data_IF_318996838670
#
_entry.id   IF_318996838670
#
_cell.length_a   1.000
_cell.length_b   1.000
_cell.length_c   1.000
_cell.angle_alpha   90.00
_cell.angle_beta   90.00
_cell.angle_gamma   90.00
#
_symmetry.space_group_name_H-M   'P 1'
#
loop_
_entity.id
_entity.type
_entity.pdbx_description
1 polymer ?
#
# COMPACT_ATOMS: atom_id res chain seq x y z
N UNK A 1 -47.80 -20.78 13.60
CA UNK A 1 -46.91 -19.70 13.32
C UNK A 1 -45.61 -19.99 12.95
N UNK A 2 -45.19 -19.81 12.02
CA UNK A 2 -43.86 -20.09 11.08
C UNK A 2 -43.20 -19.03 11.52
N UNK A 3 -41.91 -18.97 11.74
CA UNK A 3 -40.97 -17.77 12.06
C UNK A 3 -39.89 -18.08 10.98
N UNK A 4 -39.95 -16.96 10.55
CA UNK A 4 -39.08 -17.10 9.69
C UNK A 4 -38.16 -16.50 10.07
N UNK A 5 -36.74 -17.39 10.37
CA UNK A 5 -35.61 -16.95 10.70
C UNK A 5 -34.65 -16.21 9.36
N UNK A 6 -34.50 -14.84 9.44
CA UNK A 6 -33.15 -14.17 8.75
C UNK A 6 -32.08 -14.63 9.13
N UNK A 7 -31.65 -15.82 8.06
CA UNK A 7 -30.23 -15.35 8.38
C UNK A 7 -29.25 -14.36 7.80
N UNK A 8 -28.86 -13.43 9.28
CA UNK A 8 -27.72 -12.39 8.94
C UNK A 8 -26.44 -12.99 8.29
N UNK A 9 -26.22 -13.03 7.11
CA UNK A 9 -24.86 -13.01 6.46
C UNK A 9 -24.09 -12.11 7.08
N UNK A 10 -22.87 -12.25 8.26
CA UNK A 10 -22.08 -11.44 8.62
C UNK A 10 -20.96 -11.58 7.47
N UNK A 11 -20.50 -11.01 7.00
CA UNK A 11 -19.72 -10.32 6.03
C UNK A 11 -18.92 -10.30 6.55
N UNK A 12 -17.83 -11.51 7.18
CA UNK A 12 -16.21 -11.35 7.65
C UNK A 12 -15.07 -10.87 6.47
N UNK A 13 -15.60 -8.93 6.76
CA UNK A 13 -14.21 -8.47 6.31
C UNK A 13 -12.96 -9.17 7.04
N UNK A 14 -12.14 -9.68 5.99
CA UNK A 14 -10.85 -10.15 6.19
C UNK A 14 -9.95 -8.55 6.44
N UNK A 15 -10.04 -8.54 8.09
CA UNK A 15 -9.28 -7.54 8.24
C UNK A 15 -7.39 -8.31 7.98
N UNK A 16 -6.88 -8.03 6.81
CA UNK A 16 -5.95 -7.97 6.69
C UNK A 16 -4.72 -7.65 7.53
N UNK A 17 -5.03 -7.61 8.77
CA UNK A 17 -3.50 -7.40 9.53
C UNK A 17 -2.54 -8.76 9.02
N UNK A 18 -1.81 -8.41 9.44
CA UNK A 18 -0.42 -9.33 8.85
C UNK A 18 -0.14 -10.22 10.69
N UNK A 19 -0.60 -11.39 10.30
CA UNK A 19 -0.33 -12.40 11.10
C UNK A 19 0.99 -13.16 10.53
N UNK A 20 1.86 -12.80 11.70
CA UNK A 20 3.04 -13.36 11.69
C UNK A 20 3.63 -13.49 10.24
N UNK A 21 4.27 -12.95 9.42
CA UNK A 21 6.03 -12.48 8.98
C UNK A 21 5.60 -12.99 7.09
N UNK A 22 4.63 -12.90 6.73
CA UNK A 22 4.20 -13.59 5.18
C UNK A 22 3.46 -12.18 4.62
N UNK A 23 4.09 -11.40 3.56
CA UNK A 23 3.50 -9.90 3.12
C UNK A 23 3.18 -10.54 1.94
N UNK A 24 1.91 -10.22 1.56
CA UNK A 24 1.03 -10.86 0.62
C UNK A 24 1.72 -10.28 -0.61
N UNK A 25 2.01 -10.49 -1.91
CA UNK A 25 2.62 -10.20 -2.63
C UNK A 25 1.39 -10.16 -3.70
N UNK A 26 0.85 -9.43 -4.88
CA UNK A 26 0.06 -9.45 -5.84
C UNK A 26 0.57 -9.72 -7.45
N UNK A 27 0.94 -10.45 -7.97
CA UNK A 27 1.51 -10.55 -9.34
C UNK A 27 1.32 -9.99 -10.18
N UNK A 28 2.00 -9.29 -11.67
CA UNK A 28 1.61 -8.66 -11.85
C UNK A 28 3.36 -8.24 -12.83
N UNK A 29 2.60 -8.75 -14.76
CA UNK A 29 3.82 -9.19 -15.10
C UNK A 29 4.95 -9.87 -15.19
N UNK A 30 6.23 -9.28 -14.59
CA UNK A 30 7.54 -10.13 -14.26
C UNK A 30 7.54 -9.47 -12.87
N UNK A 31 6.95 -8.94 -12.03
CA UNK A 31 7.01 -8.39 -10.73
C UNK A 31 5.99 -8.86 -9.59
N UNK A 32 6.10 -8.60 -8.36
CA UNK A 32 5.54 -9.23 -7.79
C UNK A 32 5.26 -7.55 -6.39
N UNK A 33 3.89 -7.20 -5.91
CA UNK A 33 3.77 -6.03 -5.77
C UNK A 33 2.84 -6.06 -4.48
N UNK A 34 3.18 -5.63 -3.32
CA UNK A 34 2.55 -5.49 -2.00
C UNK A 34 2.30 -3.81 -1.18
N UNK A 35 0.94 -3.53 -1.01
CA UNK A 35 0.90 -2.29 0.42
C UNK A 35 1.30 -2.76 1.69
N UNK A 36 2.05 -2.02 2.08
CA UNK A 36 2.31 -2.33 3.33
C UNK A 36 2.04 -1.26 4.31
N UNK A 37 0.66 -0.98 5.22
CA UNK A 37 0.67 0.45 6.18
C UNK A 37 1.69 0.09 7.61
N UNK A 38 2.11 1.42 7.15
CA UNK A 38 3.21 1.74 8.14
C UNK A 38 2.75 2.95 9.03
N UNK A 39 1.78 4.01 8.68
CA UNK A 39 2.11 5.36 9.27
C UNK A 39 3.54 5.61 9.89
N UNK A 40 4.36 5.45 9.29
CA UNK A 40 6.22 6.01 8.92
C UNK A 40 6.68 6.76 8.29
N UNK A 41 8.13 7.34 8.96
CA UNK A 41 8.69 7.48 8.07
C UNK A 41 9.48 7.15 6.86
N UNK A 42 10.13 7.50 6.02
CA UNK A 42 10.47 6.91 4.69
C UNK A 42 11.77 6.25 4.79
N UNK A 43 12.34 5.76 5.87
CA UNK A 43 13.41 5.04 6.17
C UNK A 43 12.96 3.58 6.84
N UNK A 44 11.93 4.09 7.82
CA UNK A 44 10.78 3.11 8.60
C UNK A 44 10.14 2.21 7.67
N UNK A 45 9.55 2.74 6.52
CA UNK A 45 8.91 2.41 5.66
C UNK A 45 9.79 1.53 4.42
N UNK A 46 10.71 1.89 4.17
CA UNK A 46 11.64 1.76 3.38
C UNK A 46 12.46 -0.49 3.89
N UNK A 47 12.63 0.13 5.09
CA UNK A 47 12.72 -1.07 6.49
C UNK A 47 11.60 -2.35 6.03
N UNK A 48 10.22 -1.72 5.72
CA UNK A 48 9.17 -2.73 6.10
C UNK A 48 9.64 -3.43 4.67
N UNK A 49 9.96 -2.97 3.57
CA UNK A 49 9.66 -3.53 2.14
C UNK A 49 10.89 -4.78 2.40
N UNK A 50 12.07 -4.30 2.92
CA UNK A 50 13.04 -5.14 3.12
C UNK A 50 13.15 -6.30 3.61
N UNK A 51 12.20 -6.18 5.28
CA UNK A 51 11.74 -6.92 5.94
C UNK A 51 10.73 -8.11 4.91
N UNK A 52 10.24 -7.32 4.05
CA UNK A 52 9.12 -8.84 3.23
C UNK A 52 10.38 -9.47 1.91
N UNK A 53 11.24 -9.19 1.96
CA UNK A 53 12.33 -9.28 1.09
C UNK A 53 12.02 -8.81 -0.76
N UNK A 54 11.51 -7.34 -0.17
CA UNK A 54 11.21 -6.30 -1.61
C UNK A 54 11.79 -4.94 -1.21
N UNK A 55 11.84 -4.59 -2.21
CA UNK A 55 11.92 -3.00 -2.72
C UNK A 55 11.29 -1.80 -2.44
N UNK A 56 11.21 -0.56 -1.95
CA UNK A 56 10.21 0.36 -1.82
C UNK A 56 10.44 0.82 -3.59
N UNK A 57 8.84 0.67 -3.83
CA UNK A 57 8.56 0.87 -5.33
C UNK A 57 9.06 2.21 -6.06
N UNK A 58 9.46 2.54 -6.87
CA UNK A 58 9.30 3.71 -7.84
C UNK A 58 8.09 4.28 -8.01
N UNK A 59 8.11 5.83 -8.15
CA UNK A 59 6.19 6.07 -8.85
C UNK A 59 6.08 5.30 -9.82
N UNK A 60 4.49 4.51 -9.35
CA UNK A 60 3.96 4.04 -10.28
C UNK A 60 3.94 4.87 -11.48
N UNK A 61 3.98 4.02 -12.83
CA UNK A 61 3.13 5.03 -14.29
C UNK A 61 3.15 3.79 -15.09
N UNK A 62 2.21 4.36 -15.95
CA UNK A 62 1.30 3.69 -17.10
C UNK A 62 0.63 2.47 -16.65
N UNK A 63 0.79 0.84 -16.70
CA UNK A 63 0.11 -0.13 -16.80
C UNK A 63 0.16 -0.43 -14.93
N UNK A 64 1.78 0.41 -14.46
CA UNK A 64 1.58 -0.01 -13.27
C UNK A 64 0.83 1.01 -12.37
N UNK A 65 0.62 2.13 -12.77
CA UNK A 65 -0.42 3.24 -12.24
C UNK A 65 -1.47 2.69 -11.86
N UNK A 66 -2.32 1.70 -13.21
CA UNK A 66 -3.57 0.84 -13.20
C UNK A 66 -3.45 0.06 -12.16
N UNK A 67 -2.57 -0.96 -11.90
CA UNK A 67 -2.41 -1.86 -11.02
C UNK A 67 -2.43 -1.32 -9.50
N UNK A 68 -1.76 -0.10 -9.36
CA UNK A 68 -1.86 0.39 -7.91
C UNK A 68 -2.61 0.79 -7.22
N UNK A 69 -3.69 1.81 -8.36
CA UNK A 69 -4.77 2.28 -8.08
C UNK A 69 -6.28 1.24 -8.18
N UNK A 70 -6.24 0.56 -8.77
CA UNK A 70 -7.38 -0.53 -8.81
C UNK A 70 -7.22 -2.00 -8.21
N UNK A 71 -6.01 -2.20 -8.12
CA UNK A 71 -5.84 -3.43 -7.33
C UNK A 71 -5.05 -3.46 -5.81
N UNK A 72 -4.03 -2.63 -5.98
CA UNK A 72 -3.39 -2.74 -4.62
C UNK A 72 -3.57 -1.93 -3.70
N UNK A 73 -4.46 -0.70 -4.18
CA UNK A 73 -4.86 0.49 -3.35
C UNK A 73 -6.19 -0.09 -3.74
N UNK A 74 -6.83 -0.72 -3.73
CA UNK A 74 -8.13 -0.71 -3.97
C UNK A 74 -9.14 0.17 -2.76
N UNK A 75 -8.25 0.01 -1.70
CA UNK A 75 -9.07 -0.28 -0.60
C UNK A 75 -8.53 1.27 0.24
N UNK A 76 -8.15 2.06 -0.40
CA UNK A 76 -7.58 3.69 0.09
C UNK A 76 -8.47 4.59 -0.21
N UNK A 77 -8.39 5.60 0.03
CA UNK A 77 -9.53 6.50 0.17
C UNK A 77 -8.45 7.98 -0.79
N UNK A 78 -9.27 8.90 -1.60
CA UNK A 78 -8.57 10.04 -2.27
C UNK A 78 -7.19 10.84 -0.70
N UNK A 79 -6.42 10.37 -1.30
CA UNK A 79 -5.07 11.83 -0.85
C UNK A 79 -4.45 10.62 0.31
N UNK A 80 -5.11 9.52 0.46
CA UNK A 80 -4.16 8.29 1.24
C UNK A 80 -2.72 8.56 0.47
N UNK A 81 -1.51 8.51 1.55
CA UNK A 81 -0.38 8.49 1.09
C UNK A 81 0.47 6.98 0.63
N UNK A 82 1.23 6.62 -0.08
CA UNK A 82 2.02 5.82 0.36
C UNK A 82 3.52 6.23 0.44
N UNK A 83 4.42 6.03 0.59
CA UNK A 83 5.69 5.75 0.48
C UNK A 83 6.61 5.33 -1.04
N UNK A 84 7.09 6.15 -1.90
CA UNK A 84 8.05 5.86 -2.95
C UNK A 84 9.47 5.60 -2.84
N UNK A 85 10.31 5.11 -3.99
CA UNK A 85 11.78 5.04 -3.69
C UNK A 85 11.80 6.11 -4.31
N UNK A 86 12.05 7.26 -3.88
CA UNK A 86 12.47 9.13 -4.26
C UNK A 86 13.13 9.29 -3.33
N UNK A 87 14.20 9.81 -3.13
CA UNK A 87 14.93 10.65 -1.82
C UNK A 87 15.96 11.78 -2.85
N UNK A 88 15.85 12.81 -2.44
CA UNK A 88 16.69 13.79 -2.59
C UNK A 88 16.96 15.04 -1.30
N UNK A 89 18.36 14.16 -0.96
CA UNK A 89 18.47 15.10 0.22
C UNK A 89 17.60 14.88 1.39
N UNK A 90 17.30 15.64 2.09
CA UNK A 90 16.23 15.53 3.37
C UNK A 90 14.36 15.58 2.60
N UNK A 91 14.54 15.48 1.13
CA UNK A 91 13.13 15.37 0.42
C UNK A 91 12.99 13.94 0.13
N UNK A 92 11.24 13.27 0.42
CA UNK A 92 11.23 11.99 0.19
C UNK A 92 10.05 12.40 -0.62
N UNK A 93 9.24 11.57 -1.56
CA UNK A 93 8.05 11.44 -2.04
C UNK A 93 7.68 10.51 -2.25
N UNK A 94 6.01 10.78 -1.76
CA UNK A 94 4.28 10.27 -1.68
C UNK A 94 4.03 10.09 -2.73
N UNK A 95 3.50 9.16 -3.03
CA UNK A 95 2.46 8.54 -3.83
C UNK A 95 0.81 8.70 -3.46
N UNK A 96 -0.01 9.76 -4.08
CA UNK A 96 -1.38 10.08 -3.38
C UNK A 96 -2.12 9.19 -4.09
N UNK A 97 -2.93 8.40 -3.51
CA UNK A 97 -3.62 7.75 -4.54
C UNK A 97 -5.19 8.59 -4.71
N UNK A 98 -5.97 8.10 -5.75
CA UNK A 98 -7.23 8.45 -6.19
C UNK A 98 -6.49 9.60 -6.99
N UNK A 99 -5.66 10.49 -6.74
CA UNK A 99 -5.01 12.26 -7.14
C UNK A 99 -4.50 11.87 -8.17
N UNK A 100 -3.58 10.79 -8.26
CA UNK A 100 -2.23 10.30 -9.55
C UNK A 100 -1.16 11.19 -9.34
N UNK A 101 -1.08 11.87 -8.04
CA UNK A 101 0.13 12.47 -8.07
C UNK A 101 1.39 12.12 -6.81
N UNK A 102 2.61 12.64 -7.55
CA UNK A 102 3.83 12.51 -6.62
C UNK A 102 3.89 13.84 -5.61
N UNK A 103 4.06 13.78 -4.43
CA UNK A 103 4.10 14.99 -3.74
C UNK A 103 5.19 14.90 -2.84
N UNK A 104 6.43 15.84 -2.90
CA UNK A 104 7.18 16.14 -2.10
C UNK A 104 7.24 16.34 -0.31
N UNK A 105 7.84 15.64 0.50
CA UNK A 105 7.57 15.96 1.95
C UNK A 105 8.93 15.51 2.49
N UNK A 106 9.67 16.18 3.45
CA UNK A 106 10.53 15.96 4.68
C UNK A 106 10.50 14.51 4.33
N UNK A 107 11.53 13.51 4.70
CA UNK A 107 11.43 12.62 5.09
C UNK A 107 11.44 12.05 6.39
N UNK A 108 11.35 12.52 7.36
CA UNK A 108 11.01 12.41 8.75
C UNK A 108 9.00 12.35 8.93
N UNK A 109 8.43 12.81 7.93
CA UNK A 109 7.25 13.29 7.92
C UNK A 109 6.17 11.42 7.87
N UNK A 110 5.28 11.27 8.15
CA UNK A 110 4.76 9.86 7.93
C UNK A 110 3.66 9.93 7.04
N UNK A 111 4.03 8.99 6.40
CA UNK A 111 2.87 8.01 5.25
C UNK A 111 2.16 7.16 6.18
N UNK A 112 1.06 6.83 5.59
CA UNK A 112 -0.15 5.58 5.52
C UNK A 112 0.48 4.55 5.32
N UNK A 113 1.12 4.37 4.52
CA UNK A 113 1.25 2.71 3.43
C UNK A 113 2.72 3.28 3.07
N UNK A 114 3.37 2.45 2.88
CA UNK A 114 4.34 2.13 1.23
C UNK A 114 4.08 1.26 0.55
N UNK A 115 4.71 1.39 -0.86
CA UNK A 115 4.35 0.41 -2.01
C UNK A 115 5.72 -0.55 -2.11
N UNK A 116 5.53 -1.70 -2.22
CA UNK A 116 6.79 -2.56 -2.51
C UNK A 116 6.97 -3.34 -4.05
N UNK A 117 7.59 -3.34 -4.15
CA UNK A 117 7.95 -4.30 -5.75
C UNK A 117 8.97 -5.44 -5.12
N UNK A 118 9.08 -6.73 -5.88
CA UNK A 118 9.72 -7.91 -5.94
C UNK A 118 10.19 -8.64 -7.24
#
# INVERSE_FOLDING_TARGET
MKIYSLLVVVLLVHQTQPIDGVCQFTPFQRSSYTLISTNADWDASNAACIACGAQMMKTPYGDNMTLVERIIGANTVFGDTAWVNIRNGDYCYFYMFKSGGKYAADCSTTAKYVLCVK
#
